data_IF_160170825464
#
_entry.id   IF_160170825464
#
_cell.length_a   1.000
_cell.length_b   1.000
_cell.length_c   1.000
_cell.angle_alpha   90.00
_cell.angle_beta   90.00
_cell.angle_gamma   90.00
#
_symmetry.space_group_name_H-M   'P 1'
#
loop_
_entity.id
_entity.type
_entity.pdbx_description
1 polymer ?
#
# COMPACT_ATOMS: atom_id res chain seq x y z
N UNK A 1 9.34 -3.33 12.20
CA UNK A 1 9.37 -4.14 11.31
C UNK A 1 10.93 -3.69 10.64
N UNK A 2 11.30 -4.97 10.18
CA UNK A 2 12.79 -4.89 9.55
C UNK A 2 13.16 -3.89 8.53
N UNK A 3 14.46 -3.82 8.79
CA UNK A 3 15.11 -2.74 8.32
C UNK A 3 15.00 -2.22 7.01
N UNK A 4 14.95 -3.75 6.22
CA UNK A 4 14.70 -3.67 4.37
C UNK A 4 13.12 -2.71 4.15
N UNK A 5 12.51 -2.61 5.25
CA UNK A 5 11.26 -1.92 4.96
C UNK A 5 11.08 -0.59 4.87
N UNK A 6 12.44 -0.21 6.14
CA UNK A 6 12.06 1.42 6.05
C UNK A 6 12.89 1.69 5.04
N UNK A 7 13.84 1.13 4.15
CA UNK A 7 14.53 1.73 3.34
C UNK A 7 13.92 1.94 2.11
N UNK A 8 12.83 0.80 1.71
CA UNK A 8 11.91 0.77 0.42
C UNK A 8 10.71 2.12 0.57
N UNK A 9 10.74 2.01 1.78
CA UNK A 9 9.63 3.50 1.67
C UNK A 9 9.89 4.38 1.79
N UNK A 10 11.35 4.80 2.14
CA UNK A 10 12.15 5.81 2.01
C UNK A 10 12.57 5.89 0.64
N UNK A 11 12.47 5.06 -0.23
CA UNK A 11 13.08 5.31 -1.34
C UNK A 11 11.66 6.04 -2.24
N UNK A 12 10.93 5.14 -2.09
CA UNK A 12 9.03 5.03 -2.73
C UNK A 12 8.61 6.86 -2.63
N UNK A 13 8.63 7.06 -1.49
CA UNK A 13 8.70 8.46 -1.00
C UNK A 13 9.23 9.64 -1.67
N UNK A 14 10.04 9.36 -2.36
CA UNK A 14 11.36 9.89 -3.26
C UNK A 14 10.14 10.59 -4.32
N UNK A 15 10.59 11.75 -5.11
CA UNK A 15 9.53 12.35 -6.22
C UNK A 15 10.00 11.54 -7.38
N UNK A 16 11.60 11.10 -7.38
CA UNK A 16 12.32 10.76 -8.82
C UNK A 16 12.12 8.67 -9.08
N UNK A 17 11.17 8.68 -8.06
CA UNK A 17 11.35 6.75 -7.91
C UNK A 17 10.26 6.34 -9.04
N UNK A 18 10.15 5.46 -9.64
CA UNK A 18 9.45 5.12 -11.28
C UNK A 18 8.35 4.00 -10.32
N UNK A 19 7.29 4.58 -10.45
CA UNK A 19 6.07 3.76 -9.87
C UNK A 19 5.79 2.39 -11.11
N UNK A 20 5.26 1.21 -10.29
CA UNK A 20 5.52 -0.11 -11.16
C UNK A 20 4.14 -0.07 -11.87
N UNK A 21 3.27 1.04 -10.98
CA UNK A 21 1.56 0.90 -11.52
C UNK A 21 0.92 2.13 -11.14
N UNK A 22 0.25 3.03 -11.98
CA UNK A 22 -0.38 4.03 -12.06
C UNK A 22 -1.73 4.15 -12.64
N UNK A 23 -2.78 4.34 -11.95
CA UNK A 23 -4.16 5.12 -11.94
C UNK A 23 -4.63 6.32 -11.78
N UNK A 24 -5.21 7.12 -13.08
CA UNK A 24 -6.21 8.08 -12.63
C UNK A 24 -7.18 7.99 -11.49
N UNK A 25 -7.32 9.21 -10.76
CA UNK A 25 -7.93 9.45 -9.55
C UNK A 25 -9.32 10.15 -10.08
N UNK A 26 -10.00 9.96 -11.00
CA UNK A 26 -11.16 10.14 -11.77
C UNK A 26 -12.54 9.48 -10.96
N UNK A 27 -12.00 8.31 -10.50
CA UNK A 27 -13.27 7.05 -10.00
C UNK A 27 -12.82 6.36 -8.91
N UNK A 28 -13.40 6.83 -7.64
CA UNK A 28 -12.81 6.49 -6.22
C UNK A 28 -13.21 4.70 -6.05
N UNK A 29 -13.64 4.32 -6.56
CA UNK A 29 -14.22 2.90 -6.59
C UNK A 29 -12.89 2.40 -7.35
N UNK A 30 -12.64 2.81 -8.28
CA UNK A 30 -11.41 2.14 -9.44
C UNK A 30 -10.57 2.23 -8.55
N UNK A 31 -9.96 3.25 -7.95
CA UNK A 31 -9.04 3.22 -6.92
C UNK A 31 -8.78 1.96 -6.50
N UNK A 32 -10.17 1.88 -5.45
CA UNK A 32 -9.84 0.90 -4.13
C UNK A 32 -9.75 -0.34 -5.14
N UNK A 33 -10.54 -1.01 -6.29
CA UNK A 33 -10.47 -2.03 -6.62
C UNK A 33 -8.98 -2.39 -7.18
N UNK A 34 -8.37 -1.35 -7.77
CA UNK A 34 -7.03 -1.42 -7.91
C UNK A 34 -6.01 -1.59 -7.15
N UNK A 35 -6.19 -0.83 -5.65
CA UNK A 35 -5.44 -1.15 -4.71
C UNK A 35 -5.41 -2.43 -4.35
N UNK A 36 -6.33 -3.12 -4.13
CA UNK A 36 -6.56 -4.66 -3.89
C UNK A 36 -6.03 -5.40 -4.77
N UNK A 37 -6.24 -5.42 -5.82
CA UNK A 37 -5.78 -6.12 -7.35
C UNK A 37 -4.18 -6.32 -7.01
N UNK A 38 -3.64 -4.76 -6.91
CA UNK A 38 -1.93 -4.73 -6.73
C UNK A 38 -1.88 -5.54 -5.89
N UNK A 39 -1.94 -5.23 -4.58
CA UNK A 39 -1.59 -6.25 -3.04
C UNK A 39 -2.02 -7.51 -3.32
N UNK A 40 -2.96 -7.80 -3.75
CA UNK A 40 -3.12 -9.37 -4.29
C UNK A 40 -1.89 -10.08 -4.99
N UNK A 41 -1.52 -9.37 -6.25
CA UNK A 41 -0.62 -9.91 -7.36
C UNK A 41 0.67 -9.53 -6.67
N UNK A 42 1.19 -8.59 -5.46
CA UNK A 42 2.15 -8.38 -4.76
C UNK A 42 2.42 -9.73 -3.32
N UNK A 43 1.31 -10.14 -3.60
CA UNK A 43 1.04 -11.34 -2.66
C UNK A 43 1.19 -11.40 -0.82
N UNK A 44 0.05 -9.88 -0.81
CA UNK A 44 0.04 -9.49 0.50
C UNK A 44 -0.78 -10.33 1.44
N UNK A 45 -1.97 -11.07 0.78
CA UNK A 45 -2.96 -11.95 1.41
C UNK A 45 -3.60 -11.40 1.88
N UNK A 46 -4.44 -12.10 3.12
CA UNK A 46 -5.55 -11.65 3.64
C UNK A 46 -5.17 -10.82 5.26
N UNK A 47 -3.80 -11.12 5.52
CA UNK A 47 -3.13 -10.47 6.72
C UNK A 47 -1.91 -9.92 6.53
N UNK A 48 -1.84 -8.51 7.16
CA UNK A 48 -0.79 -7.51 6.73
C UNK A 48 -0.45 -6.35 7.59
N UNK A 49 0.46 -5.81 8.03
CA UNK A 49 0.71 -4.28 8.27
C UNK A 49 0.28 -3.81 7.75
N UNK A 50 -0.29 -2.20 8.30
CA UNK A 50 -0.62 -1.05 7.62
C UNK A 50 0.26 0.31 8.58
N UNK A 51 0.92 0.62 7.65
CA UNK A 51 1.24 2.03 8.11
C UNK A 51 0.51 3.09 8.71
N UNK A 52 0.47 3.76 10.12
CA UNK A 52 -0.44 4.33 10.32
C UNK A 52 0.00 5.58 10.39
N UNK A 53 1.45 6.23 10.34
CA UNK A 53 1.40 7.80 10.39
C UNK A 53 1.87 7.80 11.61
N UNK A 54 1.40 7.04 12.75
CA UNK A 54 1.45 7.65 14.09
C UNK A 54 3.39 7.44 14.78
N UNK A 55 3.55 8.33 15.54
CA UNK A 55 4.77 8.22 16.18
C UNK A 55 4.83 6.39 17.48
N UNK A 56 4.08 6.69 18.03
CA UNK A 56 4.03 5.27 18.94
C UNK A 56 3.08 3.77 18.59
N UNK A 57 2.66 4.12 17.73
CA UNK A 57 1.76 3.48 16.83
C UNK A 57 1.84 2.82 15.52
N UNK A 58 2.97 2.86 14.57
CA UNK A 58 3.37 2.96 13.66
C UNK A 58 2.85 1.91 12.47
N UNK A 59 2.22 0.81 13.24
CA UNK A 59 1.81 -0.36 12.45
C UNK A 59 0.69 -0.85 12.75
N UNK A 60 -0.63 -0.81 12.31
CA UNK A 60 -1.61 -1.86 12.68
C UNK A 60 -1.54 -3.19 11.23
N UNK A 61 -1.77 -4.17 13.09
CA UNK A 61 -1.96 -5.42 12.17
C UNK A 61 -3.69 -5.75 11.21
N UNK A 62 -4.01 -5.86 10.35
CA UNK A 62 -4.83 -5.57 9.54
C UNK A 62 -5.26 -7.36 9.23
N UNK A 63 -6.55 -7.62 9.53
CA UNK A 63 -6.91 -9.35 8.82
C UNK A 63 -8.60 -8.74 7.84
N UNK A 64 -8.35 -9.26 6.71
CA UNK A 64 -9.22 -8.66 5.43
C UNK A 64 -9.52 -10.09 5.34
N UNK A 65 -11.18 -9.98 5.43
CA UNK A 65 -12.39 -10.97 5.41
C UNK A 65 -13.02 -11.08 3.81
N UNK A 66 -13.25 -10.06 3.48
CA UNK A 66 -13.98 -9.86 2.48
C UNK A 66 -13.28 -8.08 1.52
N UNK A 67 -13.66 -8.49 0.39
CA UNK A 67 -13.21 -7.30 -0.69
C UNK A 67 -13.88 -5.82 -0.03
N UNK A 68 -13.35 -4.77 -0.48
CA UNK A 68 -13.83 -3.53 0.19
C UNK A 68 -12.52 -2.74 0.90
N UNK A 69 -11.72 -3.72 1.45
CA UNK A 69 -10.59 -3.34 2.37
C UNK A 69 -9.83 -1.84 2.34
N UNK A 70 -9.95 -1.60 0.86
CA UNK A 70 -9.21 -0.68 0.96
C UNK A 70 -9.21 0.31 1.05
N UNK A 71 -10.92 0.73 0.91
CA UNK A 71 -11.91 1.72 1.08
C UNK A 71 -11.89 2.19 2.91
N UNK A 72 -12.06 1.15 3.75
CA UNK A 72 -12.31 0.91 4.86
C UNK A 72 -10.72 1.64 5.05
N UNK A 73 -9.38 1.47 4.79
CA UNK A 73 -8.64 1.71 5.56
C UNK A 73 -8.03 2.92 5.06
N UNK A 74 -8.25 3.64 3.49
CA UNK A 74 -8.48 4.99 3.20
C UNK A 74 -9.03 5.74 4.40
N UNK A 75 -10.54 5.35 4.25
CA UNK A 75 -11.20 5.97 5.01
C UNK A 75 -10.74 6.44 6.46
N UNK A 76 -10.08 5.50 7.71
CA UNK A 76 -9.67 5.21 8.55
C UNK A 76 -8.32 6.12 8.90
N UNK A 77 -7.09 5.55 7.70
CA UNK A 77 -5.61 6.36 8.10
C UNK A 77 -5.30 7.17 6.99
N UNK A 78 -5.97 7.27 5.76
CA UNK A 78 -5.72 8.53 5.43
C UNK A 78 -5.49 7.84 3.31
N UNK A 79 -5.24 8.52 2.44
CA UNK A 79 -5.39 7.94 1.18
C UNK A 79 -3.66 7.16 0.67
N UNK A 80 -2.79 7.84 1.78
CA UNK A 80 -1.11 7.07 1.19
C UNK A 80 -1.55 5.81 2.06
N UNK A 81 -1.06 4.87 1.40
CA UNK A 81 -1.50 3.44 1.78
C UNK A 81 0.29 2.86 1.93
N UNK A 82 0.59 2.24 3.12
CA UNK A 82 2.12 1.52 3.10
C UNK A 82 1.55 0.50 3.67
N UNK A 83 1.68 -1.09 3.07
CA UNK A 83 1.23 -2.26 3.82
C UNK A 83 2.52 -3.22 3.76
N UNK A 84 2.40 -4.33 4.49
CA UNK A 84 3.45 -5.28 4.54
C UNK A 84 2.63 -6.94 4.33
N UNK A 85 3.04 -7.67 3.70
CA UNK A 85 2.44 -8.77 4.05
C UNK A 85 2.89 -9.71 5.23
N UNK A 86 2.20 -10.41 6.36
CA UNK A 86 2.07 -10.50 7.78
C UNK A 86 3.62 -11.67 7.66
N UNK A 87 3.83 -11.73 6.85
CA UNK A 87 5.19 -12.60 7.09
C UNK A 87 6.81 -12.05 6.84
N UNK A 88 6.19 -10.89 5.95
CA UNK A 88 7.36 -9.85 5.97
C UNK A 88 8.26 -10.17 5.09
N UNK A 89 7.46 -10.89 3.86
CA UNK A 89 8.19 -10.94 2.77
C UNK A 89 8.27 -9.92 1.80
N UNK A 90 6.92 -9.54 1.42
CA UNK A 90 6.22 -7.96 0.75
C UNK A 90 6.32 -6.76 0.88
N UNK A 91 6.37 -5.90 0.37
CA UNK A 91 5.79 -4.85 0.85
C UNK A 91 5.31 -3.88 -0.38
N UNK A 92 4.59 -3.19 -0.43
CA UNK A 92 3.36 -2.36 -1.28
C UNK A 92 3.41 -0.72 -0.80
N UNK A 93 3.95 0.00 -1.64
CA UNK A 93 2.33 1.26 -1.26
C UNK A 93 1.92 2.19 -2.12
N UNK A 94 1.34 2.84 -1.84
CA UNK A 94 0.40 3.77 -2.72
C UNK A 94 -0.03 4.78 -2.19
N UNK A 95 0.50 5.90 -3.34
CA UNK A 95 0.32 7.50 -2.84
C UNK A 95 -0.22 8.28 -3.97
N UNK A 96 -1.07 9.10 -3.28
CA UNK A 96 -2.15 9.99 -4.04
C UNK A 96 -1.20 11.77 -4.75
N UNK A 97 -1.53 11.56 -5.77
CA UNK A 97 -0.79 12.54 -6.09
C UNK A 97 -1.84 13.18 -6.95
N UNK A 98 -1.29 14.86 -7.78
CA UNK A 98 -2.69 15.53 -7.96
C UNK A 98 -3.90 14.99 -8.73
N UNK A 99 -3.28 13.94 -9.93
CA UNK A 99 -4.27 13.57 -10.76
C UNK A 99 -3.98 11.91 -10.78
N UNK A 100 -2.90 11.44 -9.92
CA UNK A 100 -3.24 10.07 -10.20
C UNK A 100 -2.67 9.12 -8.63
N UNK A 101 -2.90 7.79 -8.76
CA UNK A 101 -2.59 7.37 -7.72
C UNK A 101 -1.60 6.42 -8.47
N UNK A 102 -0.10 6.12 -7.76
CA UNK A 102 1.03 5.09 -7.74
C UNK A 102 1.21 4.35 -6.75
N UNK A 103 1.48 3.20 -7.31
CA UNK A 103 1.86 2.30 -6.75
C UNK A 103 3.54 1.73 -6.47
N UNK A 104 3.66 0.75 -6.02
CA UNK A 104 4.77 0.67 -5.91
C UNK A 104 4.93 -0.94 -5.19
N UNK A 105 6.02 -2.07 -5.13
CA UNK A 105 6.39 -2.54 -5.00
C UNK A 105 7.94 -3.82 -4.25
N UNK A 106 7.73 -3.93 -3.01
CA UNK A 106 9.50 -4.51 -2.59
C UNK A 106 9.24 -5.88 -3.14
N UNK A 107 8.73 -5.99 -4.21
CA UNK A 107 8.95 -7.78 -4.38
C UNK A 107 8.70 -7.83 -6.33
N UNK A 108 9.45 -8.35 -6.96
CA UNK A 108 9.11 -8.67 -8.29
C UNK A 108 7.54 -9.21 -8.97
N UNK A 109 7.03 -8.48 -9.63
CA UNK A 109 5.54 -9.18 -10.31
C UNK A 109 5.81 -10.41 -10.74
N UNK A 110 5.51 -11.80 -10.70
CA UNK A 110 5.51 -12.90 -11.02
C UNK A 110 4.80 -13.24 -12.70
#
# INVERSE_FOLDING_TARGET
MPDWVRLRVSEWMRSDSLPDSRINDEIEEQINLWIENFANDAGMGNRFYCRTGLLFFPWLDCEVGEDGWAQELRAAIGNDLVIISHDKTAAVAFFEEEYEYLAFSGVPFR
#
